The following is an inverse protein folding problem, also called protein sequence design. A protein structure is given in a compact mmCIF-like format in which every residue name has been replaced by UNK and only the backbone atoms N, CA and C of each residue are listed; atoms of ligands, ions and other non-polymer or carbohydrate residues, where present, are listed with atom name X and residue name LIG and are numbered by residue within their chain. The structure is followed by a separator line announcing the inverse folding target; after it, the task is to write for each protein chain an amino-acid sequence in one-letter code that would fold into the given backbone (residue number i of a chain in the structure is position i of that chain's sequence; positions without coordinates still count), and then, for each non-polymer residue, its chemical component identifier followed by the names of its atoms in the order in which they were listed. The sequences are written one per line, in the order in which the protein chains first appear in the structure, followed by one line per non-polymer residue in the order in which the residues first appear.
data_IF_102150730241
#
_entry.id   IF_102150730241
#
_cell.length_a   1.000
_cell.length_b   1.000
_cell.length_c   1.000
_cell.angle_alpha   90.00
_cell.angle_beta   90.00
_cell.angle_gamma   90.00
#
_symmetry.space_group_name_H-M   'P 1'
#
loop_
_entity.id
_entity.type
_entity.pdbx_description
1 polymer ?
#
# COMPACT_ATOMS: atom_id res chain seq x y z
N UNK A 1 20.14 32.14 10.60
CA UNK A 1 19.02 31.58 9.36
C UNK A 1 18.81 30.49 9.02
N UNK A 2 18.75 29.30 9.03
CA UNK A 2 18.87 28.10 8.18
C UNK A 2 17.89 27.93 7.75
N UNK A 3 17.72 28.25 6.32
CA UNK A 3 16.95 28.24 5.23
C UNK A 3 16.12 26.95 4.79
N UNK A 4 14.82 26.96 5.41
CA UNK A 4 14.17 25.63 5.50
C UNK A 4 14.03 25.01 4.38
N UNK A 5 14.11 25.53 3.15
CA UNK A 5 13.78 25.46 1.79
C UNK A 5 15.59 24.59 1.31
N UNK A 6 16.61 24.51 2.04
CA UNK A 6 17.40 23.68 1.72
C UNK A 6 17.64 22.23 2.10
N UNK A 7 17.02 21.95 3.46
CA UNK A 7 16.72 20.71 3.86
C UNK A 7 16.14 19.62 3.53
N UNK A 8 14.46 20.07 3.24
CA UNK A 8 13.64 19.34 1.98
C UNK A 8 14.32 18.74 1.35
N UNK A 9 15.14 19.62 0.06
CA UNK A 9 16.02 18.81 -1.00
C UNK A 9 17.20 17.53 -0.49
N UNK A 10 17.21 17.65 0.39
CA UNK A 10 18.38 16.70 0.77
C UNK A 10 17.61 15.49 1.58
N UNK A 11 16.45 15.77 2.21
CA UNK A 11 16.05 14.50 2.95
C UNK A 11 14.65 13.28 2.61
N UNK A 12 15.10 13.17 1.07
CA UNK A 12 13.98 12.59 0.19
C UNK A 12 13.35 13.70 -0.81
N UNK A 13 13.51 14.99 -0.74
CA UNK A 13 11.80 15.81 -1.58
C UNK A 13 12.81 15.46 -3.21
N UNK A 14 11.63 15.17 -3.86
CA UNK A 14 11.79 15.13 -5.26
C UNK A 14 12.64 16.36 -5.76
N UNK A 15 14.04 16.32 -6.69
CA UNK A 15 14.59 17.42 -7.38
C UNK A 15 13.49 18.11 -8.34
N UNK A 16 13.73 18.90 -7.87
CA UNK A 16 12.74 20.60 -9.13
C UNK A 16 13.34 19.76 -10.40
N UNK A 17 11.87 19.45 -10.75
CA UNK A 17 12.18 19.38 -12.44
C UNK A 17 11.28 17.27 -12.31
N UNK A 18 10.95 16.53 -11.69
CA UNK A 18 10.45 15.48 -11.75
C UNK A 18 8.62 15.88 -11.80
N UNK A 19 8.30 15.41 -12.92
CA UNK A 19 6.67 16.27 -12.86
C UNK A 19 5.84 15.46 -12.30
N UNK A 20 5.59 15.00 -10.93
CA UNK A 20 4.92 14.93 -9.56
C UNK A 20 4.47 15.71 -9.47
N UNK A 21 2.94 15.91 -9.00
CA UNK A 21 2.13 17.00 -7.83
C UNK A 21 2.87 16.32 -6.49
N UNK A 22 4.12 16.70 -6.21
CA UNK A 22 4.13 16.62 -4.70
C UNK A 22 3.83 17.90 -4.03
N UNK A 23 2.72 17.77 -3.46
CA UNK A 23 2.12 18.99 -2.67
C UNK A 23 3.42 18.91 -1.51
N UNK A 24 4.38 19.78 -1.64
CA UNK A 24 4.68 20.71 -0.02
C UNK A 24 3.80 20.72 0.92
N UNK A 25 3.77 19.97 1.98
CA UNK A 25 3.06 19.67 3.23
C UNK A 25 2.78 21.20 3.47
N UNK A 26 1.82 22.09 3.74
CA UNK A 26 1.96 23.58 4.65
C UNK A 26 2.24 23.23 5.97
N UNK A 27 2.07 21.97 6.75
CA UNK A 27 2.15 21.60 7.86
C UNK A 27 3.42 21.62 8.25
N UNK A 28 3.84 21.38 10.06
CA UNK A 28 4.97 21.04 10.44
C UNK A 28 5.91 19.51 10.05
N UNK A 29 6.55 19.40 9.86
CA UNK A 29 7.81 18.38 9.68
C UNK A 29 8.24 17.73 11.23
N UNK A 30 8.33 16.76 11.17
CA UNK A 30 8.79 15.43 12.16
C UNK A 30 9.39 14.57 11.75
N UNK A 31 10.45 14.41 12.77
CA UNK A 31 11.16 13.06 12.39
C UNK A 31 11.68 12.13 13.07
N UNK A 32 11.82 10.84 12.85
CA UNK A 32 11.10 9.84 13.42
C UNK A 32 12.44 9.05 12.89
N UNK A 33 13.50 8.55 14.02
CA UNK A 33 14.76 7.57 13.87
C UNK A 33 15.07 6.31 14.98
N UNK A 34 15.07 5.49 14.32
CA UNK A 34 14.62 4.32 15.39
C UNK A 34 15.72 3.51 15.77
N UNK A 35 17.11 4.19 15.36
CA UNK A 35 18.58 3.99 15.45
C UNK A 35 18.80 4.96 16.35
N UNK A 36 19.29 6.23 16.40
CA UNK A 36 19.56 7.02 17.06
C UNK A 36 18.62 8.11 18.37
N UNK A 37 17.21 8.27 17.78
CA UNK A 37 15.98 8.80 18.31
C UNK A 37 15.63 8.34 19.85
N UNK A 38 15.13 9.11 20.18
CA UNK A 38 14.78 9.03 21.57
C UNK A 38 13.44 9.45 22.00
N UNK A 39 12.73 8.69 22.85
CA UNK A 39 11.35 9.04 23.60
C UNK A 39 11.03 10.48 23.88
N UNK A 40 12.23 11.11 24.85
CA UNK A 40 12.13 12.23 25.14
C UNK A 40 12.72 13.62 24.15
N UNK A 41 12.77 13.75 23.18
CA UNK A 41 13.03 13.79 21.90
C UNK A 41 12.20 15.28 21.55
N UNK A 42 12.35 16.18 21.17
CA UNK A 42 10.92 17.20 20.28
C UNK A 42 10.63 16.44 19.33
N UNK A 43 11.40 15.65 18.74
CA UNK A 43 10.73 15.27 17.03
C UNK A 43 11.15 16.85 15.78
N UNK A 44 11.14 17.81 16.65
CA UNK A 44 11.18 18.82 15.65
C UNK A 44 12.78 19.02 14.74
N UNK A 45 13.51 18.02 14.81
CA UNK A 45 14.39 18.01 13.99
C UNK A 45 15.42 16.75 14.15
N UNK A 46 16.42 16.33 12.71
CA UNK A 46 16.95 15.01 12.98
C UNK A 46 17.83 14.83 13.66
N UNK A 47 18.34 15.31 14.75
CA UNK A 47 19.07 15.25 15.98
C UNK A 47 18.46 15.24 17.19
N UNK A 48 17.19 15.53 17.10
CA UNK A 48 16.30 15.28 17.80
C UNK A 48 14.90 14.96 17.60
N UNK A 49 15.24 13.48 17.00
CA UNK A 49 14.22 12.70 16.38
C UNK A 49 13.89 12.05 17.78
N UNK A 50 11.70 11.75 17.40
CA UNK A 50 11.42 10.15 17.93
C UNK A 50 11.82 9.09 17.73
N UNK A 51 11.86 8.51 18.60
CA UNK A 51 12.76 6.85 18.63
C UNK A 51 11.52 5.88 18.19
N UNK A 52 10.28 6.47 17.80
CA UNK A 52 9.19 5.31 17.39
C UNK A 52 7.95 6.37 16.07
N UNK A 53 7.49 5.98 15.60
CA UNK A 53 6.56 6.39 14.76
C UNK A 53 5.06 6.86 15.41
N UNK A 54 4.96 6.17 16.68
CA UNK A 54 4.05 6.54 17.47
C UNK A 54 4.20 7.60 18.13
N UNK A 55 5.21 7.57 18.07
CA UNK A 55 5.43 8.94 19.63
C UNK A 55 5.62 10.12 18.60
N UNK A 56 5.70 10.13 17.10
CA UNK A 56 5.20 10.85 16.68
C UNK A 56 3.71 11.85 15.68
N UNK A 57 3.95 10.81 15.82
CA UNK A 57 2.05 10.67 15.57
C UNK A 57 0.72 11.45 16.89
N UNK A 58 1.76 11.27 18.15
CA UNK A 58 0.93 11.67 19.43
C UNK A 58 1.41 13.23 19.35
N UNK A 59 2.48 14.13 18.49
CA UNK A 59 2.61 15.20 18.63
C UNK A 59 2.23 15.78 17.46
N UNK A 60 1.52 15.10 16.08
CA UNK A 60 1.03 15.70 15.15
C UNK A 60 -0.07 16.52 14.71
N UNK A 61 -0.46 17.44 14.01
CA UNK A 61 -1.57 18.06 13.68
C UNK A 61 -1.79 18.01 12.07
N UNK A 62 -2.93 18.20 11.74
CA UNK A 62 -3.50 18.49 10.46
C UNK A 62 -2.57 18.40 9.34
N UNK A 63 -2.64 17.95 8.68
CA UNK A 63 -1.51 18.51 7.18
C UNK A 63 0.11 18.38 7.82
N UNK A 64 0.56 17.74 8.88
CA UNK A 64 1.81 17.87 9.27
C UNK A 64 2.04 16.84 8.56
N UNK A 65 3.92 16.48 8.19
CA UNK A 65 4.68 15.63 7.45
C UNK A 65 5.60 15.35 8.60
N UNK A 66 5.99 13.61 8.19
CA UNK A 66 6.73 12.30 9.18
C UNK A 66 7.87 11.93 8.49
N UNK A 67 8.57 12.51 8.45
CA UNK A 67 10.24 11.69 8.05
C UNK A 67 11.00 10.61 9.21
N UNK A 68 10.76 9.26 8.46
CA UNK A 68 11.00 8.18 9.44
C UNK A 68 12.49 7.81 8.36
N UNK A 69 13.10 7.37 9.40
CA UNK A 69 14.44 6.92 8.81
C UNK A 69 15.17 5.54 9.04
N UNK A 70 15.33 4.96 8.14
CA UNK A 70 16.10 3.24 7.98
C UNK A 70 16.52 3.88 9.45
N UNK A 71 16.47 2.28 10.26
CA UNK A 71 17.15 1.70 10.99
C UNK A 71 18.50 1.17 10.85
N UNK A 72 19.79 1.25 11.12
CA UNK A 72 20.62 0.89 10.81
C UNK A 72 20.86 -0.75 10.57
N UNK A 73 21.20 -1.29 9.73
CA UNK A 73 21.53 -2.64 9.11
C UNK A 73 23.11 -2.79 9.47
N UNK A 74 23.54 -3.55 10.12
CA UNK A 74 25.03 -4.43 10.41
C UNK A 74 25.36 -5.03 8.90
N UNK A 75 26.47 -4.89 8.46
CA UNK A 75 26.70 -5.78 6.55
C UNK A 75 26.58 -6.94 7.05
N UNK A 76 26.27 -8.18 8.21
CA UNK A 76 26.05 -9.24 7.83
C UNK A 76 24.63 -9.53 7.81
N UNK A 77 24.01 -8.75 8.13
CA UNK A 77 22.25 -8.68 8.34
C UNK A 77 21.78 -9.58 6.91
N UNK A 78 21.07 -10.27 6.96
CA UNK A 78 20.20 -10.83 5.62
C UNK A 78 18.57 -9.80 5.67
N UNK A 79 18.27 -9.21 6.83
CA UNK A 79 17.04 -8.25 6.44
C UNK A 79 17.12 -7.29 7.08
N UNK A 80 16.25 -6.17 7.01
CA UNK A 80 16.58 -4.51 7.38
C UNK A 80 15.92 -4.89 8.79
N UNK A 81 16.99 -3.94 10.33
CA UNK A 81 16.02 -3.96 11.17
C UNK A 81 14.72 -3.12 11.08
N UNK A 82 13.81 -3.51 11.46
CA UNK A 82 12.68 -3.02 11.51
C UNK A 82 12.05 -2.49 12.79
N UNK A 83 11.39 -1.42 12.31
CA UNK A 83 10.54 -0.76 14.26
C UNK A 83 9.38 -1.68 13.94
N UNK A 84 9.50 -2.11 15.37
CA UNK A 84 8.40 -3.30 15.92
C UNK A 84 7.54 -2.63 16.70
N UNK A 85 6.24 -1.77 15.60
CA UNK A 85 5.03 -0.84 16.43
C UNK A 85 4.04 -1.60 15.84
N UNK A 86 3.02 -1.44 15.99
CA UNK A 86 1.50 -0.80 15.69
C UNK A 86 1.10 0.81 15.67
N UNK A 87 0.81 1.11 14.16
CA UNK A 87 1.19 2.17 14.11
C UNK A 87 -1.00 2.51 13.71
N UNK A 88 -1.39 3.05 14.86
CA UNK A 88 -2.96 3.47 14.44
C UNK A 88 -2.79 5.31 13.77
N UNK A 89 -3.08 5.95 12.90
CA UNK A 89 -3.41 7.18 12.21
C UNK A 89 -4.80 7.57 12.04
N UNK A 90 -5.31 8.70 13.33
CA UNK A 90 -6.15 9.19 13.52
C UNK A 90 -6.13 10.73 13.17
N UNK A 91 -5.27 11.29 12.85
CA UNK A 91 -4.98 12.58 12.55
C UNK A 91 -4.97 12.61 11.03
N UNK A 92 -6.43 13.55 10.60
CA UNK A 92 -6.31 13.75 9.17
C UNK A 92 -5.24 14.18 8.54
N UNK A 93 -5.02 13.83 7.23
CA UNK A 93 -4.14 14.68 6.15
C UNK A 93 -2.65 14.20 6.44
N UNK A 94 -2.38 13.88 7.39
CA UNK A 94 -0.69 13.50 7.64
C UNK A 94 -0.25 12.71 6.34
N UNK A 95 1.34 13.61 6.71
CA UNK A 95 1.96 12.59 5.47
C UNK A 95 2.92 11.75 6.06
N UNK A 96 3.56 10.32 6.40
CA UNK A 96 4.47 9.60 6.57
C UNK A 96 5.66 8.98 5.19
N UNK A 97 7.03 9.74 5.22
CA UNK A 97 7.95 9.57 4.17
C UNK A 97 8.76 8.86 4.76
N UNK A 98 9.19 7.90 3.94
CA UNK A 98 10.28 7.23 4.20
C UNK A 98 11.70 8.13 3.47
N UNK A 99 12.65 8.17 4.85
CA UNK A 99 14.05 9.32 4.26
C UNK A 99 15.13 7.68 3.76
N UNK A 100 15.34 7.29 2.68
CA UNK A 100 15.80 6.25 1.85
C UNK A 100 16.79 6.24 0.82
N UNK A 101 16.85 5.28 0.52
CA UNK A 101 17.89 5.00 -0.34
C UNK A 101 17.35 4.51 -1.65
N UNK A 102 16.45 4.43 -1.86
CA UNK A 102 15.33 3.57 -3.15
C UNK A 102 14.69 2.18 -2.36
N UNK A 103 14.12 1.65 -3.38
CA UNK A 103 13.38 0.31 -3.13
C UNK A 103 13.90 -0.76 -2.98
N UNK A 104 15.11 -0.82 -1.76
CA UNK A 104 15.85 -2.12 -2.11
C UNK A 104 15.52 -2.30 -0.69
N UNK A 105 16.36 -3.87 -0.51
CA UNK A 105 15.87 -3.81 1.58
C UNK A 105 17.79 -3.54 1.50
N UNK A 106 17.11 -2.59 3.02
CA UNK A 106 18.16 -1.97 3.62
C UNK A 106 17.62 -0.66 3.57
N UNK A 107 17.49 -0.17 2.45
CA UNK A 107 17.11 1.09 1.52
C UNK A 107 16.20 2.06 2.32
N UNK A 108 14.69 1.36 2.84
CA UNK A 108 13.61 1.88 3.09
C UNK A 108 13.51 1.61 5.03
N UNK A 109 13.03 2.89 5.86
CA UNK A 109 12.42 2.54 6.81
C UNK A 109 11.40 1.42 6.85
N UNK A 110 11.64 0.27 7.62
CA UNK A 110 10.86 -1.45 7.24
C UNK A 110 10.14 -1.05 8.95
N UNK A 111 8.85 -1.29 8.89
CA UNK A 111 8.15 -1.59 9.76
C UNK A 111 7.71 -3.32 10.17
N UNK A 112 7.36 -3.66 11.16
CA UNK A 112 7.36 -5.17 11.41
C UNK A 112 5.93 -5.09 12.56
N UNK A 113 5.05 -6.09 12.65
CA UNK A 113 4.23 -6.03 13.44
C UNK A 113 4.53 -5.71 15.22
N UNK A 114 3.92 -4.78 15.90
CA UNK A 114 3.91 -5.05 17.16
C UNK A 114 3.87 -6.18 18.04
N UNK A 115 4.02 -6.55 19.09
CA UNK A 115 3.16 -7.50 19.79
C UNK A 115 1.96 -7.18 19.63
N UNK A 116 1.13 -8.29 19.60
CA UNK A 116 -0.72 -8.22 20.07
C UNK A 116 -1.12 -7.91 18.87
N UNK A 117 -0.54 -7.41 17.95
CA UNK A 117 -1.56 -6.72 16.63
C UNK A 117 -1.81 -7.58 15.53
N UNK A 118 -2.55 -7.53 14.79
CA UNK A 118 -2.76 -8.66 13.18
C UNK A 118 -2.49 -7.57 11.96
N UNK A 119 -2.45 -5.88 12.27
CA UNK A 119 -2.45 -5.16 11.40
C UNK A 119 -0.81 -3.99 11.89
N UNK A 120 -0.05 -3.66 10.70
CA UNK A 120 0.74 -2.98 11.07
C UNK A 120 0.63 -1.46 10.94
N UNK A 121 0.17 -0.64 10.21
CA UNK A 121 -0.72 0.17 9.77
C UNK A 121 -1.42 0.42 9.99
N UNK A 122 -2.48 0.73 10.91
CA UNK A 122 -4.03 0.89 11.03
C UNK A 122 -4.66 2.22 10.81
N UNK A 123 -5.20 2.98 9.28
CA UNK A 123 -5.18 4.05 8.74
C UNK A 123 -6.42 4.46 9.18
N UNK A 124 -7.21 4.94 10.07
CA UNK A 124 -8.20 6.12 10.70
C UNK A 124 -9.24 7.21 9.85
N UNK A 125 -8.04 7.83 9.47
CA UNK A 125 -8.18 9.17 9.07
C UNK A 125 -8.26 9.42 7.58
N UNK A 126 -8.39 10.59 7.38
CA UNK A 126 -8.68 10.90 5.34
C UNK A 126 -7.62 11.74 5.56
N UNK A 127 -7.16 11.76 3.74
CA UNK A 127 -6.06 12.58 3.86
C UNK A 127 -4.95 11.91 3.60
N UNK A 128 -4.60 10.35 4.30
CA UNK A 128 -3.74 9.92 4.35
C UNK A 128 -2.58 9.69 3.71
N UNK A 129 -1.12 10.06 3.56
CA UNK A 129 -0.44 9.82 3.04
C UNK A 129 1.02 8.92 3.46
N UNK A 130 1.06 7.86 2.47
CA UNK A 130 2.17 6.82 3.39
C UNK A 130 3.08 6.96 1.92
N UNK A 131 4.31 7.13 2.20
CA UNK A 131 5.35 6.99 0.92
C UNK A 131 6.52 6.28 1.63
N UNK A 132 7.25 6.23 0.20
CA UNK A 132 9.13 5.05 0.51
C UNK A 132 9.16 4.56 1.99
N UNK A 133 8.11 3.40 2.42
CA UNK A 133 7.94 2.48 3.30
C UNK A 133 8.31 1.32 2.96
N UNK A 134 9.02 0.45 3.77
CA UNK A 134 9.11 -1.17 3.76
C UNK A 134 7.99 -1.96 4.56
N UNK A 135 7.23 -2.74 4.31
CA UNK A 135 6.18 -3.17 5.12
C UNK A 135 6.26 -4.91 4.99
N UNK A 136 7.14 -5.36 6.40
CA UNK A 136 7.18 -6.71 6.31
C UNK A 136 6.71 -7.26 7.34
N UNK A 137 5.59 -8.27 6.88
CA UNK A 137 4.67 -8.96 7.59
C UNK A 137 5.27 -10.72 8.45
N UNK A 138 6.57 -10.77 7.80
CA UNK A 138 7.53 -12.04 8.66
C UNK A 138 7.31 -12.15 10.04
N UNK A 139 7.03 -13.72 10.21
CA UNK A 139 6.49 -13.81 11.50
C UNK A 139 5.54 -13.79 12.53
N UNK A 140 4.24 -13.38 11.20
CA UNK A 140 3.07 -12.80 11.79
C UNK A 140 2.21 -13.28 11.45
N UNK A 141 0.85 -13.23 11.09
CA UNK A 141 -0.47 -13.45 10.73
C UNK A 141 -1.18 -12.28 10.05
N UNK A 142 -0.16 -10.87 10.35
CA UNK A 142 -0.59 -9.46 10.35
C UNK A 142 -0.39 -9.38 9.02
N UNK A 143 -1.38 -8.60 8.39
CA UNK A 143 -1.77 -7.59 7.22
C UNK A 143 -0.81 -6.74 7.62
N UNK A 144 -0.52 -5.88 6.26
CA UNK A 144 0.29 -4.92 5.96
C UNK A 144 -0.43 -3.38 6.65
N UNK A 145 -1.26 -2.76 5.48
CA UNK A 145 -1.78 -1.53 5.84
C UNK A 145 -3.69 -2.15 5.84
N UNK A 146 -3.91 -1.60 6.86
CA UNK A 146 -5.64 -1.58 7.03
C UNK A 146 -6.19 -0.18 6.98
N UNK A 147 -6.99 0.06 6.05
CA UNK A 147 -7.79 1.39 5.52
C UNK A 147 -9.14 1.01 6.57
N UNK A 148 -9.51 1.73 7.54
CA UNK A 148 -10.78 1.83 8.41
C UNK A 148 -11.38 2.53 8.36
N UNK A 149 -13.03 2.18 7.96
CA UNK A 149 -13.56 3.17 8.04
C UNK A 149 -15.73 2.78 7.82
N UNK A 150 -15.27 3.11 8.81
CA UNK A 150 -16.84 2.92 9.56
C UNK A 150 -18.62 3.92 9.52
N UNK A 151 -18.18 4.36 8.37
CA UNK A 151 -19.08 5.63 7.74
C UNK A 151 -18.76 6.71 8.60
N UNK A 152 -17.55 6.60 8.38
CA UNK A 152 -17.44 8.42 9.44
C UNK A 152 -17.87 8.41 11.01
N UNK A 153 -18.37 7.60 11.46
CA UNK A 153 -18.85 7.91 12.95
C UNK A 153 -17.16 7.93 13.98
N UNK A 154 -16.65 6.86 13.69
CA UNK A 154 -15.29 6.85 14.28
C UNK A 154 -14.20 6.76 13.76
N UNK A 155 -14.24 6.60 12.36
CA UNK A 155 -13.08 5.91 11.44
C UNK A 155 -13.11 5.89 10.27
N UNK A 156 -12.85 7.30 9.45
CA UNK A 156 -12.90 7.49 7.83
C UNK A 156 -11.25 7.66 6.95
N UNK A 157 -11.10 6.36 6.55
CA UNK A 157 -9.64 6.50 6.18
C UNK A 157 -10.23 6.75 4.46
N UNK A 158 -10.89 7.70 3.91
CA UNK A 158 -10.80 7.98 2.90
C UNK A 158 -9.96 9.36 2.67
N UNK A 159 -9.69 9.28 0.73
CA UNK A 159 -8.50 9.99 0.04
C UNK A 159 -7.29 9.71 0.93
N UNK A 160 -6.48 8.67 0.16
CA UNK A 160 -5.35 7.79 0.73
C UNK A 160 -4.73 7.86 -0.31
N UNK A 161 -2.86 7.94 -0.11
CA UNK A 161 -1.87 7.96 -1.18
C UNK A 161 -1.17 6.75 -0.51
N UNK A 162 -0.66 5.48 -1.51
CA UNK A 162 0.09 4.59 -0.67
C UNK A 162 1.14 4.67 -2.08
N UNK A 163 2.45 5.02 -1.76
CA UNK A 163 3.01 5.32 -2.91
C UNK A 163 4.47 4.85 -2.53
N UNK A 164 5.33 4.01 -3.76
CA UNK A 164 6.79 3.94 -3.27
C UNK A 164 7.20 3.08 -2.22
N UNK A 165 6.24 2.33 -1.59
CA UNK A 165 6.48 1.19 -1.36
C UNK A 165 6.79 -0.04 -1.58
N UNK A 166 7.35 -0.88 0.18
CA UNK A 166 7.70 -1.91 -0.89
C UNK A 166 6.88 -3.19 0.71
N UNK A 167 5.96 -3.84 0.37
CA UNK A 167 4.91 -4.93 0.95
C UNK A 167 5.96 -6.28 0.42
N UNK A 168 6.22 -6.49 1.90
CA UNK A 168 6.56 -8.45 1.93
C UNK A 168 6.16 -9.13 3.14
N UNK A 169 5.86 -10.33 2.28
CA UNK A 169 5.30 -11.07 3.56
C UNK A 169 4.20 -11.01 4.01
N UNK A 170 3.50 -10.03 3.52
CA UNK A 170 1.89 -9.69 4.28
C UNK A 170 0.82 -10.38 4.38
N UNK A 171 0.31 -11.83 5.41
CA UNK A 171 -0.74 -12.26 5.04
C UNK A 171 -1.83 -11.72 5.45
N UNK A 172 -2.29 -11.43 6.61
CA UNK A 172 -3.41 -11.15 7.21
C UNK A 172 -4.23 -12.23 7.54
N UNK A 173 -4.66 -13.50 6.43
CA UNK A 173 -5.06 -14.77 6.95
C UNK A 173 -4.14 -15.79 6.24
N UNK A 174 -3.97 -16.88 5.94
CA UNK A 174 -2.71 -17.84 6.17
C UNK A 174 -3.16 -18.41 4.77
N UNK A 175 -4.59 -18.56 4.19
CA UNK A 175 -5.68 -19.23 3.07
C UNK A 175 -5.99 -18.46 2.47
N UNK A 176 -6.47 -16.99 3.18
CA UNK A 176 -8.06 -16.63 2.20
C UNK A 176 -7.52 -14.81 2.31
N UNK A 177 -7.32 -14.45 0.98
CA UNK A 177 -6.43 -13.29 0.73
C UNK A 177 -7.51 -12.46 0.64
N UNK A 178 -9.19 -12.57 0.33
CA UNK A 178 -10.37 -11.77 0.60
C UNK A 178 -10.43 -11.23 2.27
N UNK A 179 -9.49 -11.73 3.01
CA UNK A 179 -9.63 -11.44 4.51
C UNK A 179 -8.49 -10.73 4.94
N UNK A 180 -7.38 -10.24 3.79
CA UNK A 180 -6.60 -9.07 4.49
C UNK A 180 -5.59 -9.79 3.05
N UNK A 181 -4.33 -8.41 3.41
CA UNK A 181 -3.32 -8.46 2.37
C UNK A 181 -2.09 -7.64 2.82
N UNK A 182 -1.19 -7.20 1.74
CA UNK A 182 -0.71 -6.39 2.23
C UNK A 182 -1.49 -4.51 2.21
N UNK A 183 -2.37 -4.72 1.49
CA UNK A 183 -2.96 -3.46 1.42
C UNK A 183 -4.76 -3.94 1.70
N UNK A 184 -5.52 -3.57 2.75
CA UNK A 184 -6.56 -4.04 3.06
C UNK A 184 -7.71 -2.76 3.29
N UNK A 185 -8.73 -2.49 2.59
CA UNK A 185 -9.81 -1.83 2.63
C UNK A 185 -11.11 -2.55 2.91
N UNK A 186 -11.54 -2.76 4.04
CA UNK A 186 -12.80 -3.43 4.53
C UNK A 186 -13.95 -2.48 5.35
N UNK A 187 -14.09 -1.63 4.27
CA UNK A 187 -14.91 -0.23 4.96
C UNK A 187 -16.39 -0.04 4.61
N UNK A 188 -16.69 0.05 5.54
CA UNK A 188 -18.79 0.44 5.50
C UNK A 188 -19.37 1.72 5.40
N UNK A 189 -18.55 2.83 4.73
CA UNK A 189 -18.25 4.33 4.67
C UNK A 189 -18.36 4.75 3.24
N UNK A 190 -19.15 5.89 2.89
CA UNK A 190 -18.44 6.30 1.29
C UNK A 190 -17.86 7.21 0.59
N UNK A 191 -18.09 7.33 -0.19
CA UNK A 191 -16.82 8.01 -1.16
C UNK A 191 -15.15 7.57 -1.12
N UNK A 192 -15.10 6.87 -1.66
CA UNK A 192 -13.64 6.19 -1.82
C UNK A 192 -12.77 6.56 -2.66
N UNK A 193 -11.65 7.59 -2.73
CA UNK A 193 -10.85 7.92 -3.70
C UNK A 193 -9.37 7.72 -2.93
N UNK A 194 -8.19 6.72 -4.23
CA UNK A 194 -7.62 6.20 -3.51
C UNK A 194 -6.48 5.88 -4.47
N UNK A 195 -5.42 6.60 -4.26
CA UNK A 195 -3.91 6.26 -5.34
C UNK A 195 -2.76 5.00 -4.60
N UNK A 196 -2.18 4.00 -5.10
CA UNK A 196 -1.89 2.72 -5.17
C UNK A 196 -0.60 2.98 -5.94
N UNK A 197 0.43 3.82 -5.79
CA UNK A 197 1.49 4.08 -6.68
C UNK A 197 2.93 3.25 -6.75
N UNK A 198 3.54 2.71 -7.55
CA UNK A 198 4.85 2.71 -8.33
C UNK A 198 5.38 1.84 -6.54
N UNK A 199 4.78 0.96 -6.27
CA UNK A 199 5.06 -0.10 -5.14
C UNK A 199 5.10 -1.29 -5.67
N UNK A 200 5.97 -1.82 -4.41
CA UNK A 200 6.60 -3.39 -4.87
C UNK A 200 5.55 -4.45 -3.92
N UNK A 201 5.28 -5.33 -4.49
CA UNK A 201 4.99 -6.48 -3.58
C UNK A 201 5.68 -7.78 -3.57
N UNK A 202 5.74 -8.22 -2.74
CA UNK A 202 6.40 -9.29 -2.18
C UNK A 202 6.45 -10.73 -1.46
N UNK A 203 5.51 -12.10 -2.00
CA UNK A 203 5.50 -12.96 -1.02
C UNK A 203 4.32 -12.55 -0.22
N UNK A 204 3.26 -11.59 -0.36
CA UNK A 204 2.25 -11.83 0.64
C UNK A 204 0.66 -12.42 0.11
N UNK A 205 0.06 -12.51 1.05
CA UNK A 205 -0.91 -14.13 0.65
C UNK A 205 -2.02 -13.33 -0.63
N UNK A 206 -2.37 -11.41 0.12
CA UNK A 206 -2.48 -10.49 -1.02
C UNK A 206 -2.08 -9.65 -1.08
N UNK A 207 -1.77 -9.03 -2.35
CA UNK A 207 -1.43 -7.65 -2.31
C UNK A 207 -2.87 -6.30 -2.41
N UNK A 208 -3.54 -6.53 -2.63
CA UNK A 208 -4.50 -5.15 -2.63
C UNK A 208 -5.81 -5.65 -2.67
N UNK A 209 -6.33 -5.67 -1.29
CA UNK A 209 -7.77 -6.34 -1.29
C UNK A 209 -8.65 -4.93 -0.72
N UNK A 210 -9.86 -4.83 -1.64
CA UNK A 210 -10.48 -3.58 -1.47
C UNK A 210 -11.95 -4.43 -1.95
N UNK A 211 -12.89 -4.47 -0.44
CA UNK A 211 -14.01 -5.21 -0.41
C UNK A 211 -14.97 -4.84 0.18
N UNK A 212 -15.16 -3.54 0.59
CA UNK A 212 -16.37 -2.79 0.68
C UNK A 212 -17.25 -3.57 1.22
N UNK A 213 -18.67 -3.04 1.33
CA UNK A 213 -20.04 -3.43 2.14
C UNK A 213 -20.64 -2.82 1.02
N UNK A 214 -21.92 -3.42 1.00
CA UNK A 214 -23.29 -3.13 0.20
C UNK A 214 -23.72 -1.55 0.06
N UNK A 215 -23.73 -1.17 1.51
CA UNK A 215 -23.96 0.52 1.62
C UNK A 215 -23.53 1.67 1.21
N UNK A 216 -22.17 1.07 0.55
CA UNK A 216 -21.53 2.12 -0.49
C UNK A 216 -20.83 1.47 -1.37
N UNK A 217 -20.57 2.44 -2.56
CA UNK A 217 -19.63 1.96 -3.81
C UNK A 217 -18.37 2.46 -3.63
N UNK A 218 -16.94 2.24 -3.80
CA UNK A 218 -16.15 2.72 -3.87
C UNK A 218 -16.04 3.75 -5.38
N UNK A 219 -15.53 4.99 -5.57
CA UNK A 219 -14.97 5.33 -6.30
C UNK A 219 -13.49 6.16 -6.56
N UNK A 220 -13.17 6.66 -7.45
CA UNK A 220 -11.72 6.66 -8.32
C UNK A 220 -10.58 6.16 -7.50
N UNK A 221 -10.44 4.72 -7.51
CA UNK A 221 -9.02 3.98 -7.02
C UNK A 221 -8.42 4.17 -8.41
N UNK A 222 -7.05 4.61 -8.23
CA UNK A 222 -6.14 4.59 -9.16
C UNK A 222 -4.98 3.72 -8.44
N UNK A 223 -4.42 2.25 -9.89
CA UNK A 223 -3.31 1.34 -9.15
C UNK A 223 -2.89 1.14 -10.31
N UNK A 224 -1.82 2.47 -10.03
CA UNK A 224 -1.01 2.09 -11.55
C UNK A 224 0.87 2.24 -10.84
N UNK A 225 1.60 1.57 -11.94
CA UNK A 225 3.07 1.35 -12.11
C UNK A 225 3.71 0.90 -10.62
N UNK A 226 2.61 -0.64 -10.41
CA UNK A 226 3.16 -1.52 -9.24
C UNK A 226 3.63 -2.56 -9.69
N UNK A 227 4.53 -3.29 -8.96
CA UNK A 227 4.98 -4.67 -9.33
C UNK A 227 4.86 -5.64 -8.31
N UNK A 228 3.61 -6.56 -9.02
CA UNK A 228 3.51 -7.77 -7.96
C UNK A 228 4.27 -8.57 -7.69
N UNK A 229 5.52 -9.13 -7.28
CA UNK A 229 6.77 -10.02 -7.35
C UNK A 229 6.27 -11.45 -7.01
N UNK A 230 5.61 -11.55 -5.70
CA UNK A 230 5.55 -12.46 -5.34
C UNK A 230 5.97 -14.40 -6.10
N UNK A 231 6.39 -15.41 -5.38
CA UNK A 231 6.38 -16.24 -6.02
C UNK A 231 4.90 -16.60 -5.93
N UNK A 232 4.04 -17.45 -6.82
CA UNK A 232 2.99 -17.89 -7.21
C UNK A 232 2.38 -18.68 -5.76
N UNK A 233 3.54 -19.68 -5.32
CA UNK A 233 2.83 -20.51 -4.34
C UNK A 233 2.78 -20.10 -2.68
N UNK A 234 3.00 -18.15 -2.78
CA UNK A 234 2.68 -17.34 -1.75
C UNK A 234 1.30 -16.56 -1.65
N UNK A 235 0.77 -16.71 -2.96
CA UNK A 235 -0.29 -15.74 -2.84
C UNK A 235 -1.23 -16.18 -3.88
N UNK A 236 -2.33 -15.43 -2.91
CA UNK A 236 -3.93 -16.12 -3.16
C UNK A 236 -4.51 -15.19 -4.41
N UNK A 237 -4.22 -14.10 -3.96
CA UNK A 237 -4.56 -12.94 -5.13
C UNK A 237 -3.86 -11.65 -5.19
N UNK A 238 -3.75 -11.48 -6.56
CA UNK A 238 -2.73 -9.74 -6.86
C UNK A 238 -3.75 -8.95 -5.90
N UNK A 239 -4.80 -8.52 -7.04
CA UNK A 239 -5.87 -7.60 -6.65
C UNK A 239 -7.33 -7.88 -6.57
N UNK A 240 -7.74 -7.97 -5.77
CA UNK A 240 -9.12 -8.60 -4.50
C UNK A 240 -10.23 -7.52 -4.52
N UNK A 241 -11.04 -6.91 -5.89
CA UNK A 241 -11.48 -5.92 -5.75
C UNK A 241 -13.23 -6.10 -6.03
N UNK A 242 -13.80 -6.68 -4.58
CA UNK A 242 -14.90 -7.04 -4.77
C UNK A 242 -15.94 -6.42 -3.84
N UNK A 243 -15.52 -4.89 -3.93
CA UNK A 243 -16.55 -4.05 -3.21
C UNK A 243 -18.18 -4.51 -2.80
N UNK A 244 -18.67 -5.42 -2.14
CA UNK A 244 -19.81 -5.72 -2.24
C UNK A 244 -20.56 -5.51 -3.97
N UNK A 245 -21.10 -3.88 -4.00
CA UNK A 245 -21.56 -4.10 -5.45
C UNK A 245 -20.43 -3.16 -6.34
N UNK A 246 -18.93 -3.37 -6.25
CA UNK A 246 -17.84 -3.05 -6.52
C UNK A 246 -17.59 -1.64 -6.74
N UNK A 247 -16.52 -1.07 -7.37
CA UNK A 247 -16.02 0.19 -7.47
C UNK A 247 -16.30 0.47 -8.91
N UNK A 248 -16.82 2.06 -8.63
CA UNK A 248 -17.23 2.96 -9.33
C UNK A 248 -15.83 4.14 -10.21
N UNK A 249 -14.93 3.82 -11.08
CA UNK A 249 -14.23 4.66 -11.72
C UNK A 249 -13.25 4.20 -11.27
N UNK A 250 -12.45 2.62 -11.35
CA UNK A 250 -11.07 1.83 -10.80
C UNK A 250 -10.25 2.24 -12.20
N UNK A 251 -9.36 2.49 -12.06
CA UNK A 251 -8.26 2.58 -13.24
C UNK A 251 -6.86 1.55 -12.87
N UNK A 252 -6.75 0.80 -13.14
CA UNK A 252 -5.40 -0.09 -13.30
C UNK A 252 -4.75 -0.48 -14.37
N UNK A 253 -3.65 0.64 -14.17
CA UNK A 253 -2.77 1.01 -15.40
C UNK A 253 -1.18 1.03 -15.28
N UNK A 254 -0.54 0.48 -16.49
CA UNK A 254 1.48 0.25 -16.19
C UNK A 254 1.66 -0.65 -15.13
N UNK A 255 0.61 -1.43 -14.65
CA UNK A 255 1.25 -2.63 -13.89
C UNK A 255 2.05 -3.88 -14.19
N UNK A 256 2.92 -4.51 -13.23
CA UNK A 256 3.71 -5.93 -13.83
C UNK A 256 3.25 -7.02 -12.36
N UNK A 257 2.27 -8.22 -13.60
CA UNK A 257 2.37 -9.19 -12.77
C UNK A 257 3.06 -10.82 -13.12
N UNK A 258 4.41 -10.69 -12.65
CA UNK A 258 5.17 -11.71 -13.08
C UNK A 258 4.58 -13.34 -13.32
N UNK A 259 3.77 -13.47 -12.51
CA UNK A 259 3.09 -14.74 -11.98
C UNK A 259 1.83 -14.66 -11.65
N UNK A 260 1.28 -15.99 -11.79
CA UNK A 260 -0.14 -15.75 -11.12
C UNK A 260 -0.13 -16.81 -9.64
N UNK A 261 -0.90 -16.14 -9.39
CA UNK A 261 -1.28 -16.63 -7.59
C UNK A 261 -1.65 -18.10 -7.45
N UNK A 262 -0.89 -18.58 -6.99
CA UNK A 262 -1.26 -20.19 -7.16
C UNK A 262 -0.72 -21.30 -5.53
N UNK A 263 -1.21 -19.79 -4.52
CA UNK A 263 -0.91 -20.81 -2.83
C UNK A 263 -2.04 -22.09 -3.15
N UNK A 264 -1.57 -23.03 -2.60
CA UNK A 264 -1.66 -24.22 -3.06
C UNK A 264 -3.21 -24.29 -2.05
N UNK A 265 -3.48 -24.18 -1.30
CA UNK A 265 -4.73 -23.84 -0.50
C UNK A 265 -5.35 -22.77 -0.27
N UNK A 266 -5.07 -22.02 -1.16
CA UNK A 266 -6.18 -20.47 -1.45
C UNK A 266 -7.06 -20.67 -2.29
N UNK A 267 -7.95 -19.82 -1.69
CA UNK A 267 -9.40 -19.91 -2.34
C UNK A 267 -9.89 -18.85 -3.45
N UNK A 268 -8.95 -18.05 -3.62
CA UNK A 268 -9.03 -16.99 -4.63
C UNK A 268 -8.54 -17.44 -5.57
N UNK A 269 -6.95 -17.84 -6.20
CA UNK A 269 -6.27 -17.98 -6.86
C UNK A 269 -6.50 -17.08 -7.83
N UNK A 270 -6.28 -16.29 -8.17
CA UNK A 270 -6.72 -15.08 -9.44
C UNK A 270 -5.77 -13.75 -9.30
N UNK A 271 -5.39 -13.66 -10.67
CA UNK A 271 -4.03 -12.11 -10.89
C UNK A 271 -5.15 -11.31 -9.98
N UNK A 272 -6.57 -10.78 -10.91
CA UNK A 272 -7.54 -10.10 -10.69
C UNK A 272 -8.72 -10.69 -10.34
N UNK A 273 -9.52 -9.97 -9.40
CA UNK A 273 -11.20 -10.34 -9.33
C UNK A 273 -11.50 -8.90 -9.28
N UNK A 274 -12.06 -8.74 -10.23
CA UNK A 274 -13.18 -7.34 -10.51
C UNK A 274 -14.76 -6.87 -10.44
N UNK A 275 -15.03 -8.24 -9.65
CA UNK A 275 -16.91 -8.21 -9.40
C UNK A 275 -17.43 -6.55 -9.50
N UNK A 276 -18.39 -6.47 -9.72
CA UNK A 276 -19.16 -5.35 -10.28
C UNK A 276 -18.24 -4.29 -10.46
N UNK A 277 -17.17 -4.29 -10.71
CA UNK A 277 -16.24 -3.24 -10.65
C UNK A 277 -17.01 -2.25 -12.27
N UNK A 278 -16.51 -0.96 -12.30
CA UNK A 278 -16.82 0.04 -13.40
C UNK A 278 -14.78 0.85 -13.79
N UNK A 279 -14.74 0.64 -14.76
CA UNK A 279 -13.75 1.63 -15.22
C UNK A 279 -12.76 1.07 -16.30
N UNK A 280 -11.40 0.73 -16.03
CA UNK A 280 -10.34 0.34 -17.19
C UNK A 280 -8.97 0.14 -16.36
N UNK A 281 -8.67 -1.17 -17.50
CA UNK A 281 -7.16 -2.10 -17.02
C UNK A 281 -6.64 -2.34 -18.63
N UNK A 282 -5.52 -0.99 -18.01
CA UNK A 282 -4.86 -0.60 -19.33
C UNK A 282 -3.28 -0.44 -18.99
N UNK A 283 -2.47 -1.11 -20.49
CA UNK A 283 -1.08 -0.79 -20.18
C UNK A 283 -0.69 -2.11 -19.06
N UNK A 284 -0.95 -3.00 -18.95
CA UNK A 284 -0.54 -3.66 -18.07
C UNK A 284 0.42 -5.17 -18.13
N UNK A 285 1.31 -5.85 -17.91
CA UNK A 285 1.95 -6.61 -18.40
C UNK A 285 1.87 -7.90 -17.36
N UNK A 286 1.13 -9.00 -18.17
CA UNK A 286 1.16 -10.09 -17.42
C UNK A 286 1.88 -11.26 -17.67
N UNK A 287 3.08 -11.69 -17.14
CA UNK A 287 4.21 -12.35 -17.13
C UNK A 287 4.01 -13.90 -17.61
N UNK A 288 3.00 -14.39 -18.39
CA UNK A 288 2.03 -15.24 -18.33
C UNK A 288 2.63 -16.04 -19.44
N UNK A 289 2.88 -17.66 -19.39
CA UNK A 289 2.88 -18.29 -20.73
C UNK A 289 1.64 -19.32 -20.48
N UNK A 290 0.53 -19.59 -21.13
CA UNK A 290 -0.40 -20.50 -21.39
C UNK A 290 -1.74 -20.09 -20.47
N UNK A 291 -2.48 -19.16 -19.91
CA UNK A 291 -3.43 -19.14 -19.13
C UNK A 291 -4.33 -17.72 -19.35
N UNK A 292 -5.87 -17.64 -20.08
CA UNK A 292 -6.45 -16.98 -21.03
C UNK A 292 -7.18 -15.98 -19.82
N UNK A 293 -7.40 -14.96 -20.21
CA UNK A 293 -8.44 -13.68 -19.52
C UNK A 293 -10.06 -14.45 -19.93
N UNK A 294 -10.90 -15.13 -19.03
CA UNK A 294 -12.36 -15.18 -19.41
C UNK A 294 -12.92 -15.60 -18.20
N UNK A 295 -14.31 -15.61 -18.24
CA UNK A 295 -15.53 -15.77 -17.39
C UNK A 295 -15.37 -17.38 -16.68
N UNK A 296 -14.55 -18.20 -16.74
CA UNK A 296 -14.17 -19.40 -16.06
C UNK A 296 -12.83 -19.58 -15.64
N UNK A 297 -11.91 -18.43 -16.09
CA UNK A 297 -10.60 -18.18 -15.53
C UNK A 297 -10.32 -17.71 -14.48
N UNK A 298 -9.11 -17.96 -14.25
CA UNK A 298 -8.25 -17.29 -13.06
C UNK A 298 -8.68 -15.66 -13.47
N UNK A 299 -9.25 -15.17 -13.84
CA UNK A 299 -9.26 -13.51 -13.79
C UNK A 299 -10.50 -13.36 -14.21
N UNK A 300 -11.81 -13.04 -12.87
CA UNK A 300 -12.73 -12.64 -13.52
C UNK A 300 -12.93 -10.84 -13.75
N UNK A 301 -13.12 -9.93 -14.58
CA UNK A 301 -13.15 -9.27 -15.59
C UNK A 301 -14.59 -8.72 -15.89
N UNK A 302 -15.32 -7.81 -15.42
CA UNK A 302 -16.75 -7.58 -15.65
C UNK A 302 -16.77 -6.75 -17.19
N UNK A 303 -17.74 -6.72 -17.88
CA UNK A 303 -18.06 -6.07 -18.74
C UNK A 303 -17.77 -4.10 -19.23
N UNK A 304 -18.05 -3.59 -17.58
CA UNK A 304 -18.01 -2.52 -17.15
C UNK A 304 -16.41 -2.12 -17.13
N UNK A 305 -15.55 -2.89 -17.11
CA UNK A 305 -14.00 -3.08 -17.33
C UNK A 305 -13.62 -2.47 -19.17
N UNK A 306 -13.19 -1.12 -19.30
CA UNK A 306 -12.36 -1.10 -20.41
C UNK A 306 -11.17 -1.33 -20.56
N UNK A 307 -10.86 -2.74 -21.65
CA UNK A 307 -9.13 -3.42 -21.42
C UNK A 307 -8.54 -2.44 -23.00
N UNK A 308 -7.44 -1.64 -23.14
CA UNK A 308 -6.50 -1.79 -24.16
C UNK A 308 -4.80 -2.09 -23.03
N UNK A 309 -4.21 -2.31 -24.08
CA UNK A 309 -2.98 -1.93 -24.49
C UNK A 309 -2.42 -3.17 -23.60
N UNK A 310 -3.08 -4.72 -22.78
CA UNK A 310 -2.19 -5.21 -21.90
C UNK A 310 -1.51 -6.05 -22.62
N UNK A 311 -0.53 -6.49 -22.23
CA UNK A 311 0.89 -7.44 -23.06
C UNK A 311 0.61 -8.94 -22.13
N UNK A 312 0.98 -9.59 -23.49
CA UNK A 312 1.32 -11.63 -23.09
C UNK A 312 -0.88 -11.46 -22.35
N UNK A 313 -1.55 -10.82 -22.86
CA UNK A 313 -3.35 -11.18 -23.18
C UNK A 313 -3.19 -12.87 -23.93
N UNK A 314 -2.52 -13.36 -24.33
CA UNK A 314 -2.33 -14.11 -25.51
C UNK A 314 -2.39 -15.18 -25.36
N UNK A 315 -3.06 -15.79 -24.03
CA UNK A 315 -4.15 -16.90 -23.71
C UNK A 315 -5.51 -16.62 -24.40
N UNK A 316 -5.89 -14.81 -24.43
CA UNK A 316 -7.74 -14.64 -24.36
C UNK A 316 -7.89 -14.59 -25.55
N UNK A 317 -7.96 -15.44 -26.53
CA UNK A 317 -8.96 -15.44 -27.60
C UNK A 317 -10.28 -14.88 -27.15
N UNK A 318 -11.15 -14.27 -27.04
CA UNK A 318 -12.73 -14.16 -26.56
C UNK A 318 -12.18 -13.32 -25.17
N UNK A 319 -12.38 -12.13 -24.60
CA UNK A 319 -12.89 -11.74 -23.86
C UNK A 319 -14.72 -11.65 -24.26
N UNK A 320 -15.02 -12.47 -23.35
CA UNK A 320 -16.75 -12.95 -23.97
C UNK A 320 -17.51 -11.75 -23.31
N UNK A 321 -17.38 -10.89 -23.78
CA UNK A 321 -18.93 -9.76 -23.57
C UNK A 321 -20.07 -10.06 -22.88
N UNK A 322 -20.36 -9.97 -21.92
CA UNK A 322 -21.55 -10.62 -21.26
C UNK A 322 -22.49 -9.34 -21.31
#
# INVERSE_FOLDING_TARGET
MTTFGDGVYQWGGSPVGMSGPEPFPSGRAWFVDGTSGLAGNSGKKPTEAFSTLTLALAAVDTGDVIYVYPKDMVATSTDPVSYAETVSITTPQVSIVGVGNGKVQGGLPQFKIGAGSTVMFDIKAPGVSIQNIGINGISSTGGGIKLTDDGGSTSAAAGFSIVNCHFKNCKAHATNGSLGGAIYWGSAGGAWQGLIKGNKFYKNVADVVLVGTSGSRPQDIVIEDNVFSGPAGSVDGNLLLNGGSGIDGVYINRNVFPCFPAIGSGSNTNVLVLTGCVGSLTDNQFGITGKTFGAAANVLVPTTILMAHNYQEDGATQIVRT
#
